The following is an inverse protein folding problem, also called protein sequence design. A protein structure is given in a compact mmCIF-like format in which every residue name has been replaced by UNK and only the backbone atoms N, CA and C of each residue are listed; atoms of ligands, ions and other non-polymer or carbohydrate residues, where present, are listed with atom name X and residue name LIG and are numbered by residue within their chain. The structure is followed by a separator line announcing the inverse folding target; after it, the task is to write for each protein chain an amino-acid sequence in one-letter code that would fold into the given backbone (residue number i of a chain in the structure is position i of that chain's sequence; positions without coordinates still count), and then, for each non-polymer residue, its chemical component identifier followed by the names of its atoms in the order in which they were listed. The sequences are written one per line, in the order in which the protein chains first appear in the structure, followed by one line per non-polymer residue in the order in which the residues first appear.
data_IF_160615320385
#
_entry.id   IF_160615320385
#
_cell.length_a   1.000
_cell.length_b   1.000
_cell.length_c   1.000
_cell.angle_alpha   90.00
_cell.angle_beta   90.00
_cell.angle_gamma   90.00
#
_symmetry.space_group_name_H-M   'P 1'
#
loop_
_entity.id
_entity.type
_entity.pdbx_description
1 polymer ?
#
# COMPACT_ATOMS: atom_id res chain seq x y z
N UNK A 1 -58.68 -70.36 9.91
CA UNK A 1 -58.49 -69.15 10.52
C UNK A 1 -57.08 -68.84 10.76
N UNK A 2 -56.52 -67.60 9.39
CA UNK A 2 -55.30 -67.54 9.32
C UNK A 2 -55.34 -66.09 9.75
N UNK A 3 -54.11 -66.03 11.04
CA UNK A 3 -54.06 -64.62 11.37
C UNK A 3 -52.45 -64.08 10.93
N UNK A 4 -52.82 -62.48 9.74
CA UNK A 4 -52.36 -61.61 9.64
C UNK A 4 -51.33 -60.98 10.20
N UNK A 5 -49.99 -61.41 10.49
CA UNK A 5 -49.14 -60.36 11.44
C UNK A 5 -48.76 -59.22 10.49
N UNK A 6 -49.63 -58.04 10.71
CA UNK A 6 -48.53 -56.58 10.28
C UNK A 6 -47.19 -56.50 10.74
N UNK A 7 -45.98 -56.71 9.92
CA UNK A 7 -44.52 -56.15 10.44
C UNK A 7 -44.83 -54.40 10.10
N UNK A 8 -44.50 -53.53 10.99
CA UNK A 8 -44.66 -52.00 10.72
C UNK A 8 -42.96 -51.75 10.71
N UNK A 9 -41.77 -51.23 9.86
CA UNK A 9 -41.01 -50.96 9.35
C UNK A 9 -40.95 -49.57 10.12
N UNK A 10 -39.73 -49.52 10.80
CA UNK A 10 -39.38 -48.37 11.23
C UNK A 10 -38.27 -47.73 10.39
N UNK A 11 -38.28 -46.81 9.61
CA UNK A 11 -37.65 -45.96 8.55
C UNK A 11 -36.51 -45.03 9.47
N UNK A 12 -35.27 -45.24 10.04
CA UNK A 12 -34.52 -44.57 10.48
C UNK A 12 -33.66 -43.52 9.63
N UNK A 13 -34.24 -42.22 9.62
CA UNK A 13 -33.69 -41.23 8.77
C UNK A 13 -32.14 -40.99 9.74
N UNK A 14 -31.35 -41.17 8.53
CA UNK A 14 -30.31 -40.40 9.15
C UNK A 14 -30.01 -38.73 9.01
N UNK A 15 -29.76 -37.87 10.03
CA UNK A 15 -29.71 -36.48 9.43
C UNK A 15 -27.83 -36.45 8.97
N UNK A 16 -27.92 -36.18 8.15
CA UNK A 16 -26.71 -35.51 7.53
C UNK A 16 -26.22 -34.34 8.42
N UNK A 17 -25.60 -34.09 9.43
CA UNK A 17 -25.08 -33.36 10.23
C UNK A 17 -24.04 -32.95 8.88
N UNK A 18 -24.09 -31.27 7.97
CA UNK A 18 -23.41 -30.67 7.08
C UNK A 18 -23.03 -29.50 8.15
N UNK A 19 -21.75 -30.14 7.89
CA UNK A 19 -20.48 -29.46 8.56
C UNK A 19 -20.15 -27.80 7.95
N UNK A 20 -21.13 -26.76 8.71
CA UNK A 20 -21.19 -25.60 7.78
C UNK A 20 -19.51 -25.15 7.68
N UNK A 21 -18.89 -25.07 6.53
CA UNK A 21 -17.44 -24.44 6.26
C UNK A 21 -17.90 -22.85 6.83
N UNK A 22 -17.01 -22.94 7.84
CA UNK A 22 -16.73 -21.63 8.16
C UNK A 22 -16.32 -20.24 6.96
N UNK A 23 -16.93 -20.23 5.99
CA UNK A 23 -16.83 -19.46 4.46
C UNK A 23 -16.35 -18.28 5.14
N UNK A 24 -15.25 -17.91 5.10
CA UNK A 24 -14.71 -16.54 5.01
C UNK A 24 -15.21 -16.23 3.95
N UNK A 25 -15.88 -14.81 4.22
CA UNK A 25 -16.29 -13.97 3.32
C UNK A 25 -15.59 -13.69 2.58
N UNK A 26 -15.62 -13.33 1.36
CA UNK A 26 -14.70 -12.47 0.48
C UNK A 26 -14.53 -11.77 0.70
N UNK A 27 -13.58 -10.77 0.39
CA UNK A 27 -13.58 -8.96 1.06
C UNK A 27 -14.38 -8.19 -0.30
N UNK A 28 -15.30 -7.90 0.43
CA UNK A 28 -16.17 -7.01 -0.53
C UNK A 28 -15.79 -5.66 -1.33
N UNK A 29 -14.28 -5.32 -0.45
CA UNK A 29 -13.88 -3.89 -1.64
C UNK A 29 -12.27 -4.55 -1.95
N UNK A 30 -11.83 -5.78 -2.07
CA UNK A 30 -10.88 -6.09 -2.50
C UNK A 30 -9.38 -6.17 -1.32
N UNK A 31 -8.24 -6.22 -1.80
CA UNK A 31 -7.26 -6.28 -0.83
C UNK A 31 -6.36 -5.26 -0.83
N UNK A 32 -5.98 -4.87 0.50
CA UNK A 32 -5.27 -3.89 0.64
C UNK A 32 -3.41 -4.11 1.31
N UNK A 33 -2.34 -4.24 0.84
CA UNK A 33 -1.10 -4.69 0.74
C UNK A 33 -0.25 -3.07 1.50
N UNK A 34 -0.73 -3.13 2.61
CA UNK A 34 0.71 -2.30 3.29
C UNK A 34 1.88 -2.77 3.41
N UNK A 35 2.87 -1.90 2.77
CA UNK A 35 3.80 -1.53 3.20
C UNK A 35 4.42 -0.91 3.54
N UNK A 36 5.58 -0.91 5.02
CA UNK A 36 5.83 -0.58 6.55
C UNK A 36 7.49 0.59 5.39
N UNK A 37 7.22 1.70 6.43
CA UNK A 37 8.26 2.86 6.45
C UNK A 37 9.56 2.11 7.34
N UNK A 38 10.47 2.69 6.97
CA UNK A 38 11.83 2.56 7.46
C UNK A 38 12.02 1.92 8.94
N UNK A 39 12.93 0.96 9.49
CA UNK A 39 12.40 0.92 11.25
C UNK A 39 11.59 0.48 11.34
N UNK A 40 10.20 0.04 10.81
CA UNK A 40 9.03 0.50 11.93
C UNK A 40 7.96 -0.95 11.60
N UNK A 41 8.56 -1.55 10.97
CA UNK A 41 8.12 -2.92 10.72
C UNK A 41 6.46 -3.00 10.79
N UNK A 42 5.97 -4.45 10.95
CA UNK A 42 4.24 -4.30 10.69
C UNK A 42 3.93 -3.23 11.87
N UNK A 43 3.90 -3.69 13.13
CA UNK A 43 2.94 -3.28 14.51
C UNK A 43 2.21 -2.00 14.15
N UNK A 44 3.38 -0.78 13.90
CA UNK A 44 2.10 0.41 14.05
C UNK A 44 1.01 0.47 13.06
N UNK A 45 1.66 -0.18 11.94
CA UNK A 45 0.35 0.04 11.04
C UNK A 45 -0.83 -1.09 11.06
N UNK A 46 -1.54 -1.78 12.32
CA UNK A 46 -2.03 -2.44 12.83
C UNK A 46 -3.48 -1.71 13.10
N UNK A 47 -3.44 -0.36 13.83
CA UNK A 47 -4.70 0.60 13.40
C UNK A 47 -5.21 0.87 12.39
N UNK A 48 -4.30 1.05 11.41
CA UNK A 48 -4.84 1.40 10.04
C UNK A 48 -5.23 -0.25 8.94
N UNK A 49 -4.60 -1.03 9.53
CA UNK A 49 -5.18 -2.45 9.07
C UNK A 49 -6.64 -2.83 9.54
N UNK A 50 -6.70 -2.36 10.89
CA UNK A 50 -7.75 -3.01 11.53
C UNK A 50 -9.30 -1.65 10.98
N UNK A 51 -8.72 -0.40 10.80
CA UNK A 51 -9.93 0.35 10.31
C UNK A 51 -10.77 -0.07 8.89
N UNK A 52 -9.56 -0.73 8.00
CA UNK A 52 -9.52 -0.85 6.58
C UNK A 52 -10.47 -2.57 6.91
N UNK A 53 -9.83 -3.23 7.44
CA UNK A 53 -10.70 -4.86 7.84
C UNK A 53 -12.34 -4.79 8.31
N UNK A 54 -12.08 -3.97 8.77
CA UNK A 54 -13.98 -3.29 9.25
C UNK A 54 -14.25 -2.37 8.42
N UNK A 55 -13.75 -2.42 7.05
CA UNK A 55 -14.53 -1.56 6.14
C UNK A 55 -14.70 -2.46 5.37
N UNK A 56 -14.38 -3.75 5.07
CA UNK A 56 -14.47 -4.66 4.14
C UNK A 56 -13.26 -5.28 2.96
N UNK A 57 -12.37 -4.64 3.58
CA UNK A 57 -11.32 -4.51 2.65
C UNK A 57 -10.49 -6.17 3.62
N UNK A 58 -9.96 -7.29 2.51
CA UNK A 58 -8.53 -7.95 3.52
C UNK A 58 -7.53 -6.82 3.03
N UNK A 59 -6.54 -6.71 4.87
CA UNK A 59 -5.77 -6.06 4.38
C UNK A 59 -3.99 -7.14 5.34
N UNK A 60 -3.54 -7.29 4.12
CA UNK A 60 -1.69 -7.53 4.63
C UNK A 60 -1.01 -6.46 5.23
N UNK A 61 -0.68 -6.94 5.85
CA UNK A 61 0.37 -5.89 6.38
C UNK A 61 2.28 -6.48 6.43
N UNK A 62 2.60 -5.78 5.77
CA UNK A 62 3.79 -6.62 5.81
C UNK A 62 4.70 -6.42 6.80
N UNK A 63 5.70 -7.37 7.06
CA UNK A 63 6.85 -6.65 8.09
C UNK A 63 8.63 -6.82 7.71
N UNK A 64 7.92 -5.81 6.92
CA UNK A 64 9.60 -4.99 6.18
C UNK A 64 9.95 -3.72 7.13
N UNK A 65 11.32 -3.89 6.65
CA UNK A 65 12.11 -3.36 7.84
C UNK A 65 12.96 -2.14 6.89
N UNK A 66 12.69 -1.34 5.58
CA UNK A 66 13.25 -0.64 4.63
C UNK A 66 14.70 -0.90 4.78
N UNK A 67 15.42 -1.78 4.75
CA UNK A 67 16.97 -1.65 4.69
C UNK A 67 17.68 -2.09 3.27
N UNK A 68 16.86 -2.53 2.29
CA UNK A 68 16.94 -2.72 1.10
C UNK A 68 15.95 -3.00 0.14
N UNK A 69 15.56 -2.03 -0.76
CA UNK A 69 14.56 -1.65 -1.32
C UNK A 69 14.28 -2.63 -2.82
N UNK A 70 15.19 -3.05 -3.33
CA UNK A 70 14.75 -4.50 -3.81
C UNK A 70 14.45 -5.35 -3.58
N UNK A 71 15.28 -5.82 -2.45
CA UNK A 71 15.12 -7.10 -1.77
C UNK A 71 13.58 -6.80 -1.15
N UNK A 72 13.04 -5.89 -0.52
CA UNK A 72 11.90 -5.41 0.11
C UNK A 72 10.69 -5.37 -1.44
N UNK A 73 11.23 -5.10 -2.07
CA UNK A 73 9.57 -5.15 -3.36
C UNK A 73 9.70 -6.75 -4.17
N UNK A 74 10.53 -7.53 -3.91
CA UNK A 74 10.33 -9.08 -3.91
C UNK A 74 9.76 -9.44 -3.18
N UNK A 75 9.78 -9.24 -2.09
CA UNK A 75 8.79 -9.29 -0.96
C UNK A 75 7.16 -9.46 -0.99
N UNK A 76 7.21 -7.98 -1.65
CA UNK A 76 6.22 -7.12 -2.58
C UNK A 76 5.53 -8.01 -3.26
N UNK A 77 5.99 -8.45 -4.46
CA UNK A 77 5.78 -9.39 -5.38
C UNK A 77 5.16 -10.35 -4.69
N UNK A 78 5.65 -11.25 -3.71
CA UNK A 78 5.37 -12.21 -3.20
C UNK A 78 4.15 -12.40 -2.44
N UNK A 79 4.05 -11.25 -1.76
CA UNK A 79 2.83 -10.76 -1.02
C UNK A 79 1.49 -10.26 -1.89
N UNK A 80 2.01 -9.73 -3.06
CA UNK A 80 0.86 -9.78 -4.20
C UNK A 80 0.33 -10.89 -4.83
N UNK A 81 1.20 -11.55 -5.44
CA UNK A 81 0.76 -12.85 -5.37
C UNK A 81 -0.32 -13.28 -4.94
N UNK A 82 0.36 -13.89 -3.43
CA UNK A 82 -0.57 -14.67 -2.61
C UNK A 82 -2.56 -14.13 -2.24
N UNK A 83 -2.23 -12.65 -2.44
CA UNK A 83 -3.36 -11.60 -2.41
C UNK A 83 -4.37 -12.23 -3.57
N UNK A 84 -3.36 -11.96 -4.67
CA UNK A 84 -4.81 -12.34 -5.97
C UNK A 84 -4.64 -13.88 -6.14
N UNK A 85 -3.60 -14.95 -5.79
CA UNK A 85 -4.13 -16.35 -5.61
C UNK A 85 -5.38 -16.60 -4.45
N UNK A 86 -5.61 -15.66 -3.24
CA UNK A 86 -6.38 -16.16 -1.95
C UNK A 86 -7.90 -15.54 -2.68
N UNK A 87 -7.74 -14.72 -3.56
CA UNK A 87 -8.98 -13.61 -3.80
C UNK A 87 -8.77 -13.62 -5.32
N UNK A 88 -9.12 -14.19 -6.36
CA UNK A 88 -9.10 -14.40 -7.33
C UNK A 88 -10.17 -13.37 -7.98
N UNK A 89 -9.68 -12.28 -9.13
CA UNK A 89 -10.84 -11.53 -9.94
C UNK A 89 -11.11 -9.88 -8.51
N UNK A 90 -10.39 -10.06 -7.50
CA UNK A 90 -10.69 -9.36 -6.21
C UNK A 90 -9.50 -8.19 -6.75
N UNK A 91 -9.63 -6.44 -6.30
CA UNK A 91 -8.65 -5.75 -6.87
C UNK A 91 -7.76 -5.37 -5.69
N UNK A 92 -6.22 -5.57 -6.31
CA UNK A 92 -5.32 -5.40 -5.20
C UNK A 92 -4.78 -3.79 -5.28
N UNK A 93 -4.99 -3.59 -4.14
CA UNK A 93 -4.31 -2.30 -3.63
C UNK A 93 -2.65 -2.17 -3.28
N UNK A 94 -1.98 -1.33 -3.49
CA UNK A 94 -0.80 -1.10 -2.47
C UNK A 94 -0.32 -0.13 -2.03
N UNK A 95 -0.43 0.09 -0.85
CA UNK A 95 0.17 1.69 -0.06
C UNK A 95 1.26 1.22 0.76
N UNK A 96 1.87 1.86 0.24
CA UNK A 96 3.35 2.05 0.88
C UNK A 96 3.71 3.73 1.47
N UNK A 97 4.27 3.42 2.56
CA UNK A 97 4.70 4.83 3.80
C UNK A 97 6.59 4.41 3.25
N UNK A 98 6.75 5.98 3.35
CA UNK A 98 8.70 6.47 3.32
C UNK A 98 8.96 5.24 2.29
N UNK A 99 9.79 4.77 2.93
CA UNK A 99 10.64 3.98 1.98
C UNK A 99 10.10 2.51 1.24
N UNK A 100 9.29 2.45 2.31
CA UNK A 100 8.28 1.26 1.86
C UNK A 100 7.57 1.21 0.48
N UNK A 101 7.37 2.60 0.48
CA UNK A 101 6.70 3.61 -1.05
C UNK A 101 7.45 3.43 -2.42
N UNK A 102 8.83 3.56 -1.70
CA UNK A 102 9.77 3.01 -3.04
C UNK A 102 10.17 1.92 -3.34
N UNK A 103 10.47 1.13 -2.40
CA UNK A 103 9.98 -0.54 -2.48
C UNK A 103 8.80 -0.97 -3.27
N UNK A 104 7.34 0.01 -2.64
CA UNK A 104 6.51 -0.59 -4.23
C UNK A 104 6.32 -0.26 -5.28
N UNK A 105 7.25 0.90 -5.52
CA UNK A 105 7.28 1.32 -6.89
C UNK A 105 8.70 0.79 -7.69
N UNK A 106 9.63 0.04 -6.85
CA UNK A 106 10.35 -0.35 -7.76
C UNK A 106 9.53 -1.90 -7.77
N UNK A 107 8.53 -2.19 -7.47
CA UNK A 107 8.00 -3.40 -7.41
C UNK A 107 7.12 -3.18 -8.73
N UNK A 108 6.36 -1.72 -8.96
CA UNK A 108 5.57 -1.58 -9.94
C UNK A 108 6.42 -1.36 -11.31
N UNK A 109 7.59 -0.74 -11.11
CA UNK A 109 8.02 -0.92 -12.35
C UNK A 109 8.93 -1.86 -12.84
N UNK A 110 9.72 -2.21 -11.67
CA UNK A 110 10.74 -2.79 -12.63
C UNK A 110 10.55 -4.68 -12.17
N UNK A 111 9.36 -4.90 -11.77
CA UNK A 111 8.95 -6.70 -11.31
C UNK A 111 7.52 -6.64 -11.42
N UNK A 112 7.09 -5.85 -12.94
CA UNK A 112 5.75 -5.66 -13.43
C UNK A 112 4.97 -5.67 -12.91
N UNK A 113 4.71 -5.12 -11.36
CA UNK A 113 3.63 -5.02 -10.41
C UNK A 113 2.57 -4.16 -11.00
N UNK A 114 2.99 -2.82 -11.73
CA UNK A 114 2.04 -2.27 -12.90
C UNK A 114 0.58 -3.16 -13.79
N UNK A 115 0.76 -4.20 -13.43
CA UNK A 115 0.16 -4.85 -14.64
C UNK A 115 -1.00 -6.18 -13.80
N UNK A 116 -0.66 -5.78 -12.14
CA UNK A 116 -1.76 -6.13 -11.81
C UNK A 116 -2.02 -5.54 -10.08
N UNK A 117 -1.63 -4.66 -9.79
CA UNK A 117 -2.17 -3.72 -8.91
C UNK A 117 -3.20 -2.23 -9.48
N UNK A 118 -3.77 -2.23 -9.01
CA UNK A 118 -4.80 -1.52 -9.55
C UNK A 118 -4.83 -0.30 -8.80
N UNK A 119 -4.41 0.21 -7.30
CA UNK A 119 -3.89 1.51 -6.96
C UNK A 119 -2.78 1.59 -6.42
N UNK A 120 -1.87 1.95 -6.29
CA UNK A 120 -0.74 2.53 -5.93
C UNK A 120 -0.93 3.72 -4.88
N UNK A 121 -0.60 3.69 -3.77
CA UNK A 121 -1.20 4.80 -2.43
C UNK A 121 0.40 5.23 -2.22
N UNK A 122 0.93 6.21 -2.24
CA UNK A 122 2.44 6.35 -1.14
C UNK A 122 1.88 7.18 -0.32
N UNK A 123 2.17 7.14 0.80
CA UNK A 123 2.52 7.95 2.11
C UNK A 123 3.55 8.95 2.55
N UNK A 124 3.60 9.73 3.21
CA UNK A 124 5.14 10.47 2.86
C UNK A 124 6.54 10.10 2.23
N UNK A 125 6.14 9.93 0.77
CA UNK A 125 6.96 9.12 0.11
C UNK A 125 8.12 9.69 -0.59
N UNK A 126 9.44 9.95 0.15
CA UNK A 126 10.50 10.37 -0.89
C UNK A 126 11.03 9.77 -2.56
N UNK A 127 10.01 10.18 -3.18
CA UNK A 127 9.78 9.19 -4.72
C UNK A 127 11.28 9.30 -5.36
N UNK A 128 12.03 10.50 -5.38
CA UNK A 128 12.96 10.74 -5.89
C UNK A 128 14.41 10.53 -5.00
N UNK A 129 14.49 9.66 -4.04
CA UNK A 129 15.18 9.92 -2.54
C UNK A 129 15.49 10.50 -1.55
N UNK A 130 16.09 10.48 -0.82
CA UNK A 130 16.16 11.04 0.57
C UNK A 130 17.33 11.11 1.01
N UNK A 131 17.39 12.44 0.72
CA UNK A 131 19.01 12.89 1.69
C UNK A 131 19.35 12.12 2.68
N UNK A 132 18.83 11.81 3.62
CA UNK A 132 18.55 11.39 4.90
C UNK A 132 19.22 10.09 5.14
N UNK A 133 19.35 9.20 3.57
CA UNK A 133 19.96 7.75 3.23
C UNK A 133 21.07 8.20 3.02
N UNK A 134 21.71 8.65 2.77
CA UNK A 134 23.08 9.24 1.97
C UNK A 134 24.16 9.10 3.48
N UNK A 135 24.82 7.56 2.95
CA UNK A 135 25.93 7.33 3.77
C UNK A 135 25.60 6.58 4.92
N UNK A 136 23.99 6.12 5.11
CA UNK A 136 23.80 5.61 6.07
C UNK A 136 23.78 4.43 5.48
N UNK A 137 23.91 3.11 6.21
CA UNK A 137 24.14 1.35 6.10
C UNK A 137 22.22 0.66 5.56
N UNK A 138 21.68 1.66 5.84
CA UNK A 138 19.74 1.01 5.52
C UNK A 138 19.58 1.59 4.75
N UNK A 139 19.03 1.37 3.41
CA UNK A 139 18.56 1.59 2.02
C UNK A 139 19.25 2.60 1.49
N UNK A 140 20.80 2.44 1.18
CA UNK A 140 21.92 4.02 1.04
C UNK A 140 21.34 4.00 -0.81
N UNK A 141 20.45 2.96 -1.32
CA UNK A 141 20.18 3.44 -2.81
C UNK A 141 19.38 4.53 -2.64
N UNK A 142 18.67 4.55 -1.81
CA UNK A 142 17.81 6.03 -1.62
C UNK A 142 18.05 7.16 -1.60
N UNK A 143 19.66 7.49 -1.42
CA UNK A 143 20.65 8.28 -1.53
C UNK A 143 20.40 8.99 -3.21
N UNK A 144 19.95 10.45 -3.07
CA UNK A 144 19.61 11.23 -4.14
C UNK A 144 20.77 11.07 -5.22
N UNK A 145 20.81 10.70 -6.38
CA UNK A 145 21.90 10.98 -7.62
C UNK A 145 22.80 9.30 -7.39
N UNK A 146 22.13 8.60 -6.78
CA UNK A 146 22.24 6.92 -7.02
C UNK A 146 22.29 6.26 -8.36
N UNK A 147 23.17 5.36 -8.59
CA UNK A 147 22.67 5.06 -10.16
C UNK A 147 21.01 3.93 -10.11
N UNK A 148 20.70 3.76 -8.29
CA UNK A 148 19.48 3.37 -8.37
C UNK A 148 18.12 4.32 -8.35
N UNK A 149 18.97 5.37 -8.30
CA UNK A 149 17.80 6.32 -8.18
C UNK A 149 17.39 6.80 -9.74
N UNK A 150 18.71 6.87 -10.14
CA UNK A 150 18.62 7.64 -11.80
C UNK A 150 17.74 6.23 -12.62
N UNK A 151 18.13 5.05 -12.54
CA UNK A 151 17.55 4.14 -12.83
C UNK A 151 16.03 4.05 -12.46
N UNK A 152 15.75 4.26 -11.05
CA UNK A 152 14.11 4.18 -10.91
C UNK A 152 13.45 5.37 -11.39
N UNK A 153 13.81 6.55 -11.19
CA UNK A 153 13.37 7.26 -12.14
C UNK A 153 13.60 7.64 -13.49
N UNK A 154 14.10 6.82 -14.10
CA UNK A 154 14.03 7.17 -15.98
C UNK A 154 12.85 6.48 -16.59
N UNK A 155 12.98 7.81 -17.36
CA UNK A 155 10.98 7.16 -18.56
C UNK A 155 9.89 7.56 -17.50
N UNK A 156 8.79 6.77 -18.04
CA UNK A 156 7.56 7.38 -17.42
C UNK A 156 7.30 6.54 -15.92
N UNK A 157 7.34 7.52 -14.50
CA UNK A 157 7.34 6.61 -13.16
C UNK A 157 5.73 6.65 -12.89
N UNK A 158 4.92 6.64 -13.69
CA UNK A 158 3.30 5.83 -13.55
C UNK A 158 3.19 4.90 -14.35
N UNK A 159 3.62 3.67 -14.65
CA UNK A 159 3.10 3.01 -15.54
C UNK A 159 1.90 2.26 -15.71
N UNK A 160 1.69 1.50 -16.78
CA UNK A 160 0.72 0.51 -16.92
C UNK A 160 -0.55 1.15 -16.38
N UNK A 161 -1.64 0.37 -15.83
CA UNK A 161 -3.09 1.06 -15.70
C UNK A 161 -3.56 0.97 -14.02
N UNK A 162 -2.18 0.97 -13.61
CA UNK A 162 -2.35 1.61 -12.08
C UNK A 162 -2.70 2.87 -11.54
N UNK A 163 -3.47 2.79 -10.85
CA UNK A 163 -4.19 4.62 -10.37
C UNK A 163 -2.77 4.98 -9.36
N UNK A 164 -2.40 5.79 -9.40
CA UNK A 164 -1.51 6.38 -8.60
C UNK A 164 -1.76 7.56 -7.88
N UNK A 165 -1.74 7.33 -6.15
CA UNK A 165 -2.22 8.29 -5.19
C UNK A 165 -0.69 8.66 -4.64
N UNK A 166 -0.84 10.01 -3.92
CA UNK A 166 0.14 10.41 -2.98
C UNK A 166 -0.87 11.29 -1.83
N UNK A 167 -0.26 10.94 -0.51
CA UNK A 167 -0.76 11.35 1.26
C UNK A 167 0.76 11.73 1.56
N UNK A 168 0.43 13.30 1.86
CA UNK A 168 1.77 13.93 2.40
C UNK A 168 1.17 14.91 3.84
N UNK A 169 1.92 15.16 4.75
CA UNK A 169 1.22 16.36 5.78
C UNK A 169 1.89 17.26 4.78
N UNK A 170 1.20 18.79 5.76
CA UNK A 170 1.83 20.38 5.22
C UNK A 170 3.28 20.62 5.42
N UNK A 171 3.78 19.64 6.33
CA UNK A 171 5.42 19.34 6.49
C UNK A 171 6.05 18.67 6.10
N UNK A 172 5.66 17.21 5.60
CA UNK A 172 6.67 16.78 5.16
C UNK A 172 7.57 17.12 4.21
N UNK A 173 8.91 16.12 4.22
CA UNK A 173 10.24 16.95 3.57
C UNK A 173 10.28 16.64 2.06
N UNK A 174 9.62 15.46 2.00
CA UNK A 174 9.51 15.43 0.39
C UNK A 174 8.20 15.81 -0.19
N UNK A 175 7.65 16.17 -0.94
CA UNK A 175 6.32 16.88 -2.03
C UNK A 175 5.75 15.27 -2.16
N UNK A 176 6.68 13.86 -2.50
CA UNK A 176 5.72 12.68 -3.18
C UNK A 176 5.30 12.93 -4.40
N UNK A 177 5.99 13.98 -5.37
CA UNK A 177 5.04 13.77 -6.70
C UNK A 177 6.14 12.50 -7.87
N UNK A 178 5.41 11.91 -8.52
CA UNK A 178 5.99 11.70 -9.50
C UNK A 178 5.86 12.43 -11.01
N UNK A 179 7.09 11.89 -12.17
CA UNK A 179 6.43 12.01 -13.38
C UNK A 179 5.20 11.16 -13.53
N UNK A 180 4.45 11.71 -14.80
CA UNK A 180 3.21 11.17 -15.24
C UNK A 180 1.91 11.00 -14.62
N UNK A 181 0.78 10.25 -14.51
CA UNK A 181 -0.40 10.85 -14.26
C UNK A 181 -0.57 9.97 -12.55
N UNK A 182 -0.75 11.59 -11.96
CA UNK A 182 -1.36 10.85 -10.63
C UNK A 182 -2.34 12.19 -9.48
N UNK A 183 -3.11 11.38 -8.51
CA UNK A 183 -3.60 11.86 -7.85
C UNK A 183 -2.73 12.32 -6.72
N UNK A 184 -3.01 13.74 -6.39
CA UNK A 184 -2.33 14.12 -5.75
C UNK A 184 -3.08 14.81 -4.24
N UNK A 185 -3.06 14.07 -3.02
CA UNK A 185 -4.43 14.48 -2.03
C UNK A 185 -3.87 15.87 -1.18
N UNK A 186 -4.63 16.87 -1.09
CA UNK A 186 -4.74 17.75 0.05
C UNK A 186 -4.26 17.37 0.80
N UNK A 187 -2.57 18.21 1.34
CA UNK A 187 -1.95 17.73 2.05
C UNK A 187 -2.78 17.95 3.60
N UNK A 188 -2.41 17.22 4.56
CA UNK A 188 -3.39 17.29 5.81
C UNK A 188 -2.32 17.89 6.34
N UNK A 189 -2.96 18.73 7.40
CA UNK A 189 -2.65 19.95 8.63
C UNK A 189 -2.31 19.08 9.77
N UNK A 190 -1.15 19.37 10.41
CA UNK A 190 -0.04 18.69 11.39
C UNK A 190 -0.19 20.05 12.90
N UNK A 191 -0.03 19.28 13.66
CA UNK A 191 0.66 19.86 14.92
C UNK A 191 1.81 19.62 15.32
N UNK A 192 2.73 18.99 15.30
CA UNK A 192 4.12 18.74 15.31
C UNK A 192 5.02 19.23 14.18
N UNK A 193 6.38 18.83 13.94
CA UNK A 193 7.24 19.18 13.09
C UNK A 193 7.82 18.08 12.32
N UNK A 194 8.30 17.91 10.67
CA UNK A 194 7.82 17.05 10.11
C UNK A 194 8.41 16.13 10.02
N UNK A 195 9.35 15.70 11.25
CA UNK A 195 9.93 14.36 11.12
C UNK A 195 8.86 13.32 12.16
N UNK A 196 8.40 13.91 13.11
CA UNK A 196 7.53 13.50 14.08
C UNK A 196 6.24 13.29 13.50
N UNK A 197 6.00 13.99 12.75
CA UNK A 197 4.77 13.58 12.07
C UNK A 197 4.78 12.56 10.89
N UNK A 198 5.70 12.48 9.96
CA UNK A 198 6.16 11.45 9.12
C UNK A 198 6.59 10.04 9.65
N UNK A 199 6.85 9.87 10.76
CA UNK A 199 6.51 8.68 11.55
C UNK A 199 5.52 8.20 11.66
N UNK A 200 4.93 9.30 12.29
CA UNK A 200 3.42 8.76 13.00
C UNK A 200 2.12 8.87 11.82
N UNK A 201 2.71 9.03 10.54
CA UNK A 201 1.82 8.69 8.99
C UNK A 201 0.66 8.02 9.68
N UNK A 202 1.34 6.34 9.64
CA UNK A 202 -0.13 5.20 10.08
C UNK A 202 -0.93 5.58 10.64
N UNK A 203 -0.37 6.24 11.82
CA UNK A 203 -2.09 6.33 12.66
C UNK A 203 -2.14 7.32 12.66
N UNK A 204 -2.22 8.22 12.01
CA UNK A 204 -3.08 9.61 12.03
C UNK A 204 -4.35 9.42 10.99
N UNK A 205 -5.61 9.77 12.15
CA UNK A 205 -6.93 10.09 11.62
C UNK A 205 -7.40 10.69 9.98
N UNK A 206 -6.12 11.05 9.67
CA UNK A 206 -5.98 12.07 8.42
C UNK A 206 -5.86 11.22 7.18
N UNK A 207 -4.73 10.71 7.87
CA UNK A 207 -3.76 9.42 6.47
C UNK A 207 -5.33 8.19 6.31
N UNK A 208 -5.58 8.06 7.35
CA UNK A 208 -7.21 6.47 6.89
C UNK A 208 -8.27 7.62 5.93
N UNK A 209 -8.49 8.99 6.37
CA UNK A 209 -9.88 9.82 5.70
C UNK A 209 -8.62 9.83 4.41
N UNK A 210 -8.12 10.17 3.76
CA UNK A 210 -7.08 10.00 2.62
C UNK A 210 -7.08 8.49 1.73
N UNK A 211 -6.79 8.23 2.71
CA UNK A 211 -6.24 6.81 2.25
C UNK A 211 -7.81 6.41 2.04
N UNK A 212 -9.34 5.83 2.38
CA UNK A 212 -10.48 6.13 1.77
C UNK A 212 -10.82 6.13 0.64
N UNK A 213 -10.39 7.99 0.18
CA UNK A 213 -10.11 8.49 -1.40
C UNK A 213 -9.92 7.71 -1.77
N UNK A 214 -8.62 7.22 -1.69
CA UNK A 214 -8.32 6.85 -2.98
C UNK A 214 -8.25 5.15 -3.13
N UNK A 215 -8.38 4.70 -2.35
CA UNK A 215 -9.03 3.65 -2.39
C UNK A 215 -11.07 3.39 -3.10
N UNK A 216 -11.41 4.43 -3.27
CA UNK A 216 -12.62 4.68 -3.79
C UNK A 216 -12.40 5.91 -4.91
N UNK A 217 -11.20 5.52 -5.45
CA UNK A 217 -10.89 6.19 -6.60
C UNK A 217 -11.26 8.11 -6.75
N UNK A 218 -11.16 8.11 -5.31
CA UNK A 218 -11.92 9.68 -5.39
C UNK A 218 -10.30 10.76 -4.94
N UNK A 219 -10.55 11.30 -6.00
CA UNK A 219 -9.06 12.45 -5.71
C UNK A 219 -10.14 13.64 -5.08
N UNK A 220 -9.95 13.34 -4.07
CA UNK A 220 -9.43 14.96 -2.86
C UNK A 220 -8.61 15.85 -2.95
N UNK A 221 -8.13 16.11 -4.04
CA UNK A 221 -7.07 16.82 -4.10
C UNK A 221 -6.83 17.43 -5.64
N UNK A 222 -5.15 17.44 -5.96
CA UNK A 222 -5.21 17.55 -7.46
C UNK A 222 -4.81 16.38 -8.44
N UNK A 223 -5.19 16.22 -9.42
CA UNK A 223 -4.52 15.67 -10.44
C UNK A 223 -3.85 15.90 -11.28
N UNK A 224 -2.59 15.65 -11.09
CA UNK A 224 -1.49 16.11 -12.07
C UNK A 224 -0.62 15.41 -13.16
N UNK A 225 0.07 15.60 -13.96
CA UNK A 225 0.28 14.54 -15.35
C UNK A 225 1.37 15.17 -15.82
N UNK A 226 2.91 15.20 -15.32
CA UNK A 226 4.22 15.96 -15.31
C UNK A 226 5.16 15.13 -16.59
N UNK A 227 5.36 15.78 -17.59
CA UNK A 227 6.09 15.04 -18.48
C UNK A 227 7.26 14.51 -17.86
N UNK A 228 7.41 13.23 -18.62
CA UNK A 228 9.06 11.99 -18.32
C UNK A 228 10.15 12.84 -18.32
N UNK A 229 10.80 12.86 -17.21
CA UNK A 229 11.75 13.85 -16.90
C UNK A 229 11.91 15.32 -16.36
N UNK A 230 10.29 15.43 -16.50
CA UNK A 230 10.18 17.11 -15.43
C UNK A 230 10.63 17.04 -14.48
N UNK A 231 10.52 16.25 -13.56
CA UNK A 231 10.67 16.42 -11.68
C UNK A 231 11.95 15.63 -11.22
N UNK A 232 12.56 16.28 -10.51
CA UNK A 232 14.04 16.32 -10.13
C UNK A 232 14.16 15.93 -8.41
N UNK A 233 14.93 14.98 -8.28
CA UNK A 233 15.19 15.10 -6.45
C UNK A 233 15.14 16.85 -6.12
N UNK A 234 16.25 17.72 -6.86
CA UNK A 234 16.03 19.22 -6.24
C UNK A 234 14.67 19.98 -6.00
N UNK A 235 14.07 19.72 -7.23
CA UNK A 235 12.26 19.58 -7.36
C UNK A 235 11.50 19.44 -6.65
N UNK A 236 11.81 18.08 -5.67
CA UNK A 236 10.93 17.52 -4.66
C UNK A 236 10.67 17.20 -3.19
N UNK A 237 12.43 17.97 -3.07
CA UNK A 237 12.73 18.25 -1.55
C UNK A 237 13.16 19.51 -1.39
N UNK A 238 11.82 19.87 -0.08
CA UNK A 238 11.89 20.84 0.65
C UNK A 238 11.15 22.04 0.07
N UNK A 239 10.12 22.10 -0.93
CA UNK A 239 9.65 23.23 -1.96
C UNK A 239 9.36 24.46 -0.51
N UNK A 240 9.88 24.28 0.92
CA UNK A 240 9.98 25.40 1.51
C UNK A 240 10.85 25.64 2.85
N UNK A 241 11.45 25.01 2.09
CA UNK A 241 13.02 24.85 3.11
C UNK A 241 12.18 23.64 4.27
N UNK A 242 13.40 22.71 5.38
CA UNK A 242 13.35 22.45 6.30
C UNK A 242 13.10 22.88 7.27
N UNK A 243 12.10 22.92 8.54
CA UNK A 243 12.09 23.63 9.64
C UNK A 243 12.91 22.08 10.64
N UNK A 244 14.06 22.12 10.13
CA UNK A 244 15.04 20.97 11.05
C UNK A 244 15.04 22.54 12.43
N UNK A 245 14.57 22.37 13.26
CA UNK A 245 14.42 23.84 14.19
C UNK A 245 13.68 23.06 15.60
#
# INVERSE_FOLDING_TARGET
MLKRILLTGLAAALATLGTAGIGHAEPDRGVVVLVPGQYLGALPYEPLAAALRAEGYDTVVLDLKGFDIAADAHAIDGAVAAARGAHPGQPVSLVGHSIGALSSRYYLRELGGSAVVERYVAIGAPQYGSPGACGQPAAPEACPGTPFMAALNAGDDTPGATTYYSIRSEREWSDGRLDGGQCRLTPFRTLGNGGADHSLEPVLPAVLDQLRSALADDCAGEYVDEPDGAITADSTLFPSGIPFG
#
